data_IF_646986802119
#
_entry.id   IF_646986802119
#
_cell.length_a   1.000
_cell.length_b   1.000
_cell.length_c   1.000
_cell.angle_alpha   90.00
_cell.angle_beta   90.00
_cell.angle_gamma   90.00
#
_symmetry.space_group_name_H-M   'P 1'
#
loop_
_entity.id
_entity.type
_entity.pdbx_description
1 polymer ?
#
# COMPACT_ATOMS: atom_id res chain seq x y z
N UNK A 1 24.18 2.79 -1.77
CA UNK A 1 22.67 2.66 -1.72
C UNK A 1 21.91 1.85 -2.49
N UNK A 2 21.07 1.85 -2.58
CA UNK A 2 20.08 0.47 -3.30
C UNK A 2 20.43 1.00 -4.85
N UNK A 3 21.00 -0.07 -5.35
CA UNK A 3 20.90 -0.14 -7.12
C UNK A 3 19.75 -0.72 -8.11
N UNK A 4 18.83 -1.82 -7.34
CA UNK A 4 17.74 -2.49 -7.81
C UNK A 4 16.99 -1.88 -9.05
N UNK A 5 16.14 -2.12 -9.68
CA UNK A 5 15.03 -1.21 -10.27
C UNK A 5 14.15 -2.01 -10.93
N UNK A 6 13.06 -1.56 -10.69
CA UNK A 6 11.50 -2.55 -10.79
C UNK A 6 10.89 -1.73 -12.41
N UNK A 7 10.28 -2.43 -12.53
CA UNK A 7 8.93 -2.10 -13.70
C UNK A 7 7.31 -1.21 -12.86
N UNK A 8 6.75 -0.49 -14.36
CA UNK A 8 5.69 0.02 -13.31
C UNK A 8 4.27 -1.20 -13.26
N UNK A 9 4.05 -2.15 -13.90
CA UNK A 9 3.65 -3.15 -13.55
C UNK A 9 4.02 -3.65 -12.34
N UNK A 10 5.44 -4.22 -12.20
CA UNK A 10 5.86 -4.51 -10.26
C UNK A 10 5.66 -3.76 -9.76
N UNK A 11 5.90 -2.34 -9.43
CA UNK A 11 5.67 -1.41 -8.56
C UNK A 11 3.83 -1.39 -8.76
N UNK A 12 2.81 -1.38 -9.12
CA UNK A 12 1.78 -1.73 -9.45
C UNK A 12 1.38 -3.20 -8.64
N UNK A 13 1.41 -4.56 -8.89
CA UNK A 13 1.72 -5.31 -7.83
C UNK A 13 1.95 -5.10 -6.52
N UNK A 14 3.06 -4.79 -6.11
CA UNK A 14 3.70 -4.62 -5.17
C UNK A 14 3.01 -3.34 -4.17
N UNK A 15 2.28 -2.48 -4.76
CA UNK A 15 1.34 -1.41 -3.76
C UNK A 15 -0.06 -1.84 -3.50
N UNK A 16 -0.39 -3.09 -4.45
CA UNK A 16 -1.63 -3.81 -4.25
C UNK A 16 -1.36 -4.72 -3.06
N UNK A 17 -0.46 -5.66 -2.83
CA UNK A 17 -0.43 -6.13 -2.00
C UNK A 17 0.08 -5.49 -0.75
N UNK A 18 0.93 -4.39 -1.19
CA UNK A 18 1.02 -3.68 0.15
C UNK A 18 -0.44 -3.43 1.07
N UNK A 19 -1.36 -2.82 0.19
CA UNK A 19 -2.70 -2.20 1.48
C UNK A 19 -3.61 -3.28 1.15
N UNK A 20 -3.19 -4.73 0.33
CA UNK A 20 -4.64 -6.05 0.35
C UNK A 20 -4.74 -6.57 1.33
N UNK A 21 -3.36 -7.19 1.77
CA UNK A 21 -3.09 -8.30 2.60
C UNK A 21 -4.01 -8.09 4.31
N UNK A 22 -3.82 -6.88 5.09
CA UNK A 22 -4.33 -6.70 6.33
C UNK A 22 -6.29 -6.18 5.99
N UNK A 23 -6.06 -5.51 4.51
CA UNK A 23 -7.13 -5.04 4.64
C UNK A 23 -8.60 -6.05 4.36
N UNK A 24 -8.29 -6.92 3.66
CA UNK A 24 -9.23 -8.43 3.13
C UNK A 24 -9.42 -9.30 4.51
N UNK A 25 -8.93 -9.19 5.87
CA UNK A 25 -9.23 -9.51 7.49
C UNK A 25 -9.82 -8.76 7.95
N UNK A 26 -9.79 -7.84 8.31
CA UNK A 26 -10.41 -7.23 8.81
C UNK A 26 -11.25 -6.02 8.59
N UNK A 27 -11.49 -5.43 7.03
CA UNK A 27 -12.49 -4.24 6.81
C UNK A 27 -13.62 -5.56 6.52
N UNK A 28 -14.13 -6.46 6.36
CA UNK A 28 -15.58 -6.85 6.70
C UNK A 28 -16.03 -6.64 8.09
N UNK A 29 -15.55 -7.14 9.10
CA UNK A 29 -15.83 -7.02 10.69
C UNK A 29 -16.23 -5.08 10.72
N UNK A 30 -15.20 -4.27 10.40
CA UNK A 30 -15.27 -2.95 10.73
C UNK A 30 -16.28 -2.20 9.94
N UNK A 31 -16.24 -2.63 8.80
CA UNK A 31 -17.28 -2.00 7.86
C UNK A 31 -18.74 -2.47 8.20
N UNK A 32 -18.86 -3.55 8.34
CA UNK A 32 -20.07 -4.49 9.30
C UNK A 32 -20.46 -3.73 10.48
N UNK A 33 -20.07 -3.22 11.66
CA UNK A 33 -19.69 -2.56 12.53
C UNK A 33 -20.52 -1.32 12.26
N UNK A 34 -20.14 -0.80 11.73
CA UNK A 34 -20.62 0.75 11.21
C UNK A 34 -21.74 0.64 10.07
N UNK A 35 -21.40 0.13 9.30
CA UNK A 35 -22.37 0.51 7.71
C UNK A 35 -22.83 -0.69 7.71
N UNK A 36 -23.35 -1.68 8.17
CA UNK A 36 -24.24 -2.58 8.63
C UNK A 36 -24.17 -3.62 6.82
N UNK A 37 -25.31 -3.43 6.00
CA UNK A 37 -25.57 -3.71 4.80
C UNK A 37 -25.74 -3.26 3.74
N UNK A 38 -24.86 -1.73 4.44
CA UNK A 38 -24.37 -0.84 3.36
C UNK A 38 -22.80 -0.78 3.05
N UNK A 39 -21.75 -1.66 4.10
CA UNK A 39 -20.27 -1.85 4.33
C UNK A 39 -19.84 -2.12 2.92
N UNK A 40 -20.71 -2.67 1.68
CA UNK A 40 -19.56 -2.75 0.16
C UNK A 40 -19.60 -1.23 -0.53
N UNK A 41 -20.01 -0.63 -0.03
CA UNK A 41 -20.34 1.02 -0.57
C UNK A 41 -18.91 1.86 0.28
N UNK A 42 -18.68 1.65 1.38
CA UNK A 42 -17.40 2.18 2.33
C UNK A 42 -16.06 2.36 1.57
N UNK A 43 -15.68 1.07 0.38
CA UNK A 43 -14.77 1.24 -0.16
C UNK A 43 -14.55 2.29 -0.83
N UNK A 44 -15.28 2.59 -1.36
CA UNK A 44 -15.71 3.28 -2.72
C UNK A 44 -15.14 5.06 -2.11
N UNK A 45 -15.82 5.32 -1.38
CA UNK A 45 -15.37 6.33 -0.35
C UNK A 45 -13.92 6.17 0.04
N UNK A 46 -13.72 5.62 0.70
CA UNK A 46 -11.84 5.33 0.88
C UNK A 46 -11.24 5.10 -0.64
N UNK A 47 -11.34 4.68 -1.25
CA UNK A 47 -10.93 4.39 -2.48
C UNK A 47 -10.04 6.50 -2.85
N UNK A 48 -11.10 7.27 -2.63
CA UNK A 48 -10.86 8.59 -3.11
C UNK A 48 -9.64 9.12 -2.83
N UNK A 49 -9.18 9.03 -1.52
CA UNK A 49 -7.98 8.76 -0.64
C UNK A 49 -6.52 8.47 -1.19
N UNK A 50 -7.00 7.14 -2.28
CA UNK A 50 -5.91 6.70 -2.78
C UNK A 50 -5.46 7.11 -4.00
N UNK A 51 -6.35 7.68 -5.17
CA UNK A 51 -6.74 8.02 -6.32
C UNK A 51 -5.55 9.58 -5.72
N UNK A 52 -6.01 10.34 -4.74
CA UNK A 52 -5.68 11.28 -3.98
C UNK A 52 -4.17 11.74 -3.72
N UNK A 53 -3.71 10.41 -2.83
CA UNK A 53 -2.85 10.33 -2.35
C UNK A 53 -1.75 9.91 -3.79
N UNK A 54 -1.97 8.82 -4.44
CA UNK A 54 -1.28 8.36 -5.29
C UNK A 54 -0.88 9.67 -6.51
N UNK A 55 -2.14 10.35 -7.04
CA UNK A 55 -1.62 11.46 -7.72
C UNK A 55 -1.07 12.05 -7.33
N UNK A 56 -0.90 12.78 -5.67
CA UNK A 56 0.05 13.90 -5.12
C UNK A 56 1.24 13.10 -5.34
N UNK A 57 2.23 11.94 -5.18
CA UNK A 57 3.29 11.44 -5.15
C UNK A 57 3.63 11.46 -6.18
N UNK A 58 2.80 10.62 -7.56
CA UNK A 58 3.14 10.74 -8.80
C UNK A 58 3.32 11.95 -9.39
N UNK A 59 2.93 13.47 -8.80
CA UNK A 59 3.10 14.28 -9.36
C UNK A 59 4.41 15.42 -8.81
N UNK A 60 4.50 14.90 -7.86
CA UNK A 60 5.60 15.61 -7.08
C UNK A 60 6.73 14.65 -7.23
N UNK A 61 7.19 13.27 -7.66
CA UNK A 61 8.27 12.57 -8.34
C UNK A 61 8.29 12.92 -10.08
N UNK A 62 7.26 13.61 -10.41
CA UNK A 62 7.52 14.49 -12.07
C UNK A 62 8.65 15.20 -12.16
N UNK A 63 8.36 16.32 -10.76
CA UNK A 63 9.65 17.60 -10.54
C UNK A 63 11.12 17.00 -9.83
N UNK A 64 10.77 15.60 -9.56
CA UNK A 64 12.20 15.26 -8.56
C UNK A 64 12.19 14.00 -8.87
N UNK A 65 12.49 13.54 -10.01
CA UNK A 65 12.56 11.78 -10.38
C UNK A 65 13.41 11.18 -9.66
N UNK A 66 14.45 11.56 -9.10
CA UNK A 66 15.69 10.82 -8.76
C UNK A 66 16.00 10.65 -7.24
N UNK A 67 15.01 11.40 -6.62
CA UNK A 67 14.45 11.45 -5.04
C UNK A 67 13.37 10.89 -4.58
N UNK A 68 13.77 10.33 -3.19
CA UNK A 68 12.82 9.69 -2.60
C UNK A 68 12.19 10.78 -1.85
N UNK A 69 10.71 10.27 -1.03
CA UNK A 69 10.43 11.65 -0.64
C UNK A 69 11.19 11.99 0.99
N UNK A 70 11.96 10.75 1.47
CA UNK A 70 12.58 11.49 2.35
C UNK A 70 13.87 12.78 1.93
N UNK A 71 13.94 12.22 0.62
CA UNK A 71 15.53 13.34 0.07
C UNK A 71 14.69 14.47 -0.58
N UNK A 72 13.43 14.36 -0.49
CA UNK A 72 12.57 15.66 -1.80
C UNK A 72 12.45 16.56 -0.29
N UNK A 73 11.85 15.95 0.95
CA UNK A 73 12.13 17.10 1.96
C UNK A 73 13.06 17.59 2.37
N UNK A 74 14.14 17.10 2.80
CA UNK A 74 15.59 17.42 2.77
C UNK A 74 15.87 18.95 1.66
N UNK A 75 15.43 18.58 0.61
CA UNK A 75 15.84 19.44 -0.21
C UNK A 75 15.01 20.46 -0.32
N UNK A 76 13.49 20.36 0.01
CA UNK A 76 12.82 21.84 -0.25
C UNK A 76 12.17 21.86 1.07
N UNK A 77 12.20 21.84 2.43
CA UNK A 77 12.11 21.91 3.65
C UNK A 77 13.55 22.74 3.75
N UNK A 78 14.42 22.05 3.58
CA UNK A 78 16.04 22.37 4.21
C UNK A 78 16.39 21.06 5.12
N UNK A 79 17.80 21.24 5.82
CA UNK A 79 18.50 20.14 6.40
C UNK A 79 17.48 19.84 8.01
N UNK A 80 17.22 20.80 8.39
CA UNK A 80 16.84 20.99 9.81
C UNK A 80 15.20 20.56 10.20
N UNK A 81 14.54 21.57 9.42
CA UNK A 81 12.94 20.83 8.87
C UNK A 81 12.52 19.92 8.30
N UNK A 82 13.57 19.51 7.13
CA UNK A 82 12.85 18.53 6.71
C UNK A 82 13.74 17.41 7.25
N UNK A 83 15.15 17.18 8.09
CA UNK A 83 15.44 16.02 8.86
C UNK A 83 14.40 16.04 9.26
N UNK A 84 13.30 16.63 10.56
CA UNK A 84 12.93 16.53 11.21
C UNK A 84 11.39 16.15 11.06
N UNK A 85 11.16 16.05 9.71
CA UNK A 85 9.61 15.57 8.77
C UNK A 85 10.24 14.05 8.81
N UNK A 86 11.30 13.85 8.18
CA UNK A 86 11.66 12.77 7.71
C UNK A 86 11.75 11.60 9.33
N UNK A 87 11.81 12.40 10.48
CA UNK A 87 12.20 11.54 11.63
C UNK A 87 10.76 10.88 11.65
N UNK A 88 9.42 11.67 11.99
CA UNK A 88 7.91 11.59 11.97
C UNK A 88 7.51 10.94 10.97
N UNK A 89 7.86 11.11 9.36
CA UNK A 89 7.67 9.97 8.89
C UNK A 89 7.93 8.10 8.76
N UNK A 90 9.56 8.44 9.30
CA UNK A 90 10.19 6.70 9.80
C UNK A 90 10.00 6.22 11.01
N UNK A 91 9.70 7.09 12.53
CA UNK A 91 8.62 6.90 13.07
C UNK A 91 7.49 6.12 12.87
N UNK A 92 6.55 7.04 12.10
CA UNK A 92 5.19 6.27 11.64
C UNK A 92 5.14 4.67 10.88
N UNK A 93 6.57 4.69 9.82
CA UNK A 93 6.57 3.67 8.83
C UNK A 93 6.73 2.60 10.17
N UNK A 94 7.82 2.76 11.30
CA UNK A 94 7.95 1.83 11.98
C UNK A 94 7.01 1.55 12.73
N UNK A 95 6.57 2.27 13.49
CA UNK A 95 4.65 1.76 14.33
C UNK A 95 3.80 1.18 13.15
N UNK A 96 4.08 1.17 12.38
CA UNK A 96 2.84 0.90 11.07
C UNK A 96 3.33 -0.43 10.75
N UNK A 97 4.89 -0.57 10.50
CA UNK A 97 4.94 -2.27 10.21
C UNK A 97 5.01 -3.09 11.15
N UNK A 98 5.19 -2.64 12.44
CA UNK A 98 5.06 -3.23 13.94
C UNK A 98 3.66 -3.95 14.19
N UNK A 99 2.50 -2.44 13.69
CA UNK A 99 0.96 -3.02 13.80
C UNK A 99 0.60 -4.89 12.85
N UNK A 100 0.67 -3.98 11.51
CA UNK A 100 0.92 -4.78 10.57
C UNK A 100 1.40 -6.31 10.72
N UNK A 101 2.46 -6.32 11.48
CA UNK A 101 2.99 -7.78 12.15
C UNK A 101 2.45 -8.10 13.53
N UNK A 102 1.93 -6.92 14.18
CA UNK A 102 1.00 -7.69 15.16
C UNK A 102 -0.37 -8.42 14.59
N UNK A 103 -0.68 -7.81 14.03
CA UNK A 103 -2.04 -8.41 13.15
C UNK A 103 -1.87 -10.06 12.77
N UNK A 104 -0.49 -10.32 11.69
CA UNK A 104 -0.12 -11.52 11.63
C UNK A 104 0.01 -12.11 12.24
N UNK A 105 0.61 -11.44 13.00
CA UNK A 105 1.24 -12.70 14.36
C UNK A 105 -0.38 -13.44 15.04
N UNK A 106 -1.33 -12.16 15.50
CA UNK A 106 -2.63 -12.98 16.26
C UNK A 106 -3.08 -14.01 14.97
N UNK A 107 -3.01 -13.23 13.54
CA UNK A 107 -3.78 -14.51 13.00
C UNK A 107 -2.80 -15.63 12.45
N UNK A 108 -1.34 -15.74 12.66
CA UNK A 108 -0.97 -17.15 12.33
C UNK A 108 -1.24 -17.80 13.50
N UNK A 109 -1.30 -17.30 14.79
CA UNK A 109 -1.18 -18.13 16.14
C UNK A 109 -2.61 -18.43 16.52
N UNK A 110 -3.49 -17.52 16.11
CA UNK A 110 -4.83 -17.79 16.45
C UNK A 110 -5.60 -18.83 15.86
N UNK A 111 -5.09 -18.57 13.92
CA UNK A 111 -5.39 -19.67 13.41
C UNK A 111 -5.08 -21.00 12.86
N UNK A 112 -4.16 -21.42 13.31
CA UNK A 112 -2.74 -22.46 12.95
C UNK A 112 -1.99 -22.90 14.03
N UNK A 113 -1.22 -21.60 14.27
CA UNK A 113 -0.42 -21.96 15.45
C UNK A 113 -0.53 -22.34 16.77
N UNK A 114 -1.58 -22.27 16.97
CA UNK A 114 -2.22 -22.05 18.32
C UNK A 114 -1.43 -22.82 19.84
N UNK A 115 -0.20 -23.42 19.30
CA UNK A 115 0.38 -24.10 20.07
C UNK A 115 1.85 -23.53 20.40
N UNK A 116 2.07 -22.51 19.24
CA UNK A 116 3.64 -21.78 19.22
C UNK A 116 3.26 -20.78 20.05
N UNK A 117 3.82 -19.96 20.86
CA UNK A 117 4.17 -18.66 21.04
C UNK A 117 4.41 -17.73 20.38
N UNK A 118 3.35 -16.62 20.27
CA UNK A 118 3.59 -15.55 19.30
C UNK A 118 4.50 -15.01 19.14
N UNK A 119 5.75 -14.59 20.46
CA UNK A 119 6.62 -13.65 20.03
C UNK A 119 7.80 -14.93 19.16
N UNK A 120 7.90 -16.08 18.84
CA UNK A 120 8.71 -17.11 18.19
C UNK A 120 7.92 -16.98 16.48
N UNK A 121 6.37 -16.86 16.59
CA UNK A 121 5.69 -16.86 15.05
C UNK A 121 6.36 -15.46 14.53
N UNK A 122 6.29 -14.32 15.43
CA UNK A 122 6.80 -12.80 15.00
C UNK A 122 8.01 -12.74 14.28
N UNK A 123 8.96 -13.70 15.76
CA UNK A 123 10.69 -13.21 15.12
C UNK A 123 11.12 -14.06 14.39
N UNK A 124 10.67 -15.28 13.68
CA UNK A 124 10.76 -15.76 12.83
C UNK A 124 10.10 -15.29 11.55
N UNK A 125 9.13 -15.03 11.13
CA UNK A 125 8.48 -14.08 10.22
C UNK A 125 9.22 -12.69 9.52
N UNK A 126 9.97 -11.57 10.58
CA UNK A 126 10.73 -10.56 10.78
C UNK A 126 11.85 -10.89 10.69
N UNK A 127 12.03 -12.27 10.63
CA UNK A 127 13.70 -12.52 10.25
C UNK A 127 14.06 -13.20 8.63
N UNK A 128 12.79 -14.16 8.83
CA UNK A 128 12.67 -14.09 6.58
C UNK A 128 12.82 -12.60 5.90
N UNK A 129 11.76 -11.82 6.51
CA UNK A 129 11.57 -10.40 5.94
C UNK A 129 13.17 -9.48 5.81
N UNK A 130 13.97 -10.06 7.17
CA UNK A 130 14.81 -9.22 7.03
C UNK A 130 15.78 -9.61 5.75
N UNK A 131 16.18 -11.26 5.83
CA UNK A 131 17.07 -12.03 4.84
C UNK A 131 16.64 -11.63 3.75
N UNK A 132 15.23 -11.44 2.89
CA UNK A 132 15.04 -11.26 1.41
C UNK A 132 14.77 -9.26 1.56
N UNK A 133 14.89 -8.81 2.68
CA UNK A 133 14.85 -7.55 2.12
C UNK A 133 16.53 -7.19 1.46
N UNK A 134 17.49 -7.73 2.04
CA UNK A 134 18.89 -7.95 1.66
C UNK A 134 19.27 -8.07 0.28
N UNK A 135 18.25 -8.74 -0.37
CA UNK A 135 18.23 -9.14 -1.69
C UNK A 135 17.53 -7.96 -2.66
N UNK A 136 17.18 -6.94 -2.03
CA UNK A 136 16.65 -5.59 -2.77
C UNK A 136 15.21 -5.70 -3.40
N UNK A 137 15.22 -4.06 -3.77
CA UNK A 137 13.56 -4.12 -4.48
C UNK A 137 13.62 -4.87 -6.30
N UNK A 138 13.84 -5.08 -6.59
CA UNK A 138 13.64 -6.31 -7.54
C UNK A 138 13.55 -7.76 -7.08
N UNK A 139 14.30 -8.15 -5.74
CA UNK A 139 13.27 -9.31 -5.62
C UNK A 139 12.23 -9.40 -4.96
N UNK A 140 12.35 -7.73 -3.97
CA UNK A 140 10.35 -7.75 -4.10
C UNK A 140 9.42 -7.91 -5.02
N UNK A 141 9.99 -6.84 -6.32
CA UNK A 141 8.69 -6.50 -7.07
C UNK A 141 8.92 -7.59 -7.92
N UNK A 142 10.18 -8.54 -8.33
CA UNK A 142 9.92 -10.38 -9.12
C UNK A 142 8.67 -11.15 -8.29
N UNK A 143 8.61 -10.83 -6.46
CA UNK A 143 7.84 -11.62 -5.85
C UNK A 143 6.45 -11.30 -5.71
N UNK A 144 6.11 -9.97 -5.70
CA UNK A 144 4.98 -9.11 -5.83
C UNK A 144 4.24 -9.22 -7.03
N UNK A 145 4.80 -9.22 -8.50
CA UNK A 145 4.67 -9.59 -9.56
C UNK A 145 4.10 -11.45 -9.62
N UNK A 146 4.36 -12.17 -8.71
CA UNK A 146 4.45 -13.60 -8.60
C UNK A 146 2.54 -13.98 -8.03
N UNK A 147 3.18 -13.05 -6.76
CA UNK A 147 1.72 -13.39 -5.83
C UNK A 147 0.41 -13.22 -6.17
N UNK A 148 1.04 -11.48 -6.53
CA UNK A 148 -0.69 -10.61 -6.86
C UNK A 148 -1.59 -11.12 -7.87
N UNK A 149 -1.27 -12.09 -8.87
CA UNK A 149 -2.55 -12.67 -9.40
C UNK A 149 -3.03 -13.68 -8.70
N UNK A 150 -1.93 -14.72 -8.05
CA UNK A 150 -2.72 -15.51 -7.07
C UNK A 150 -3.17 -15.25 -6.48
N UNK A 151 -2.94 -13.81 -5.41
CA UNK A 151 -3.97 -13.44 -4.29
C UNK A 151 -5.54 -12.45 -5.05
N UNK A 152 -5.35 -12.09 -6.19
CA UNK A 152 -6.21 -12.07 -6.72
C UNK A 152 -7.15 -13.04 -7.06
N UNK A 153 -6.91 -14.20 -8.11
CA UNK A 153 -7.33 -15.08 -8.23
C UNK A 153 -8.24 -15.66 -7.27
N UNK A 154 -7.45 -15.30 -5.94
CA UNK A 154 -8.31 -16.62 -4.61
C UNK A 154 -9.60 -15.28 -4.46
N UNK A 155 -9.30 -14.09 -4.48
CA UNK A 155 -10.60 -13.23 -4.30
C UNK A 155 -11.54 -13.06 -4.99
N UNK A 156 -11.05 -13.91 -6.37
CA UNK A 156 -12.42 -13.77 -7.33
C UNK A 156 -13.12 -14.89 -7.15
N UNK A 157 -12.06 -16.85 -6.79
CA UNK A 157 -12.66 -18.32 -6.41
C UNK A 157 -13.62 -18.15 -5.05
N UNK A 158 -13.19 -17.59 -4.24
CA UNK A 158 -13.92 -18.01 -2.76
C UNK A 158 -15.58 -17.30 -3.05
N UNK A 159 -15.61 -16.17 -3.65
CA UNK A 159 -16.73 -16.28 -3.36
C UNK A 159 -17.89 -16.84 -4.04
N UNK A 160 -16.88 -17.52 -5.63
CA UNK A 160 -17.71 -18.57 -6.65
C UNK A 160 -17.75 -19.80 -6.07
N UNK A 161 -17.17 -20.21 -5.18
CA UNK A 161 -17.03 -21.13 -4.61
C UNK A 161 -18.17 -21.78 -3.07
N UNK A 162 -18.53 -20.17 -2.76
CA UNK A 162 -19.54 -20.02 -1.89
C UNK A 162 -20.98 -19.73 -2.19
N UNK A 163 -20.96 -19.43 -3.81
CA UNK A 163 -22.48 -19.18 -4.41
C UNK A 163 -23.28 -19.82 -3.93
N UNK A 164 -24.01 -21.32 -3.44
CA UNK A 164 -24.67 -22.10 -2.80
C UNK A 164 -25.17 -21.44 -1.63
N UNK A 165 -24.10 -20.89 -0.96
CA UNK A 165 -24.42 -20.37 0.49
C UNK A 165 -25.05 -19.12 0.46
N UNK A 166 -24.61 -18.06 -0.73
CA UNK A 166 -24.98 -16.76 -0.63
C UNK A 166 -26.17 -16.39 -1.12
N UNK A 167 -26.63 -15.35 -0.35
CA UNK A 167 -27.99 -14.63 -0.17
C UNK A 167 -27.82 -13.59 -0.31
N UNK A 168 -27.66 -12.87 -1.79
CA UNK A 168 -27.76 -11.44 -2.45
C UNK A 168 -28.76 -10.93 -1.56
N UNK A 169 -30.05 -11.31 -0.97
CA UNK A 169 -31.08 -10.51 -0.33
C UNK A 169 -30.51 -9.59 0.70
N UNK A 170 -29.51 -10.24 1.26
CA UNK A 170 -28.92 -9.78 2.63
C UNK A 170 -28.08 -7.95 2.39
N UNK A 171 -28.55 -7.90 0.58
CA UNK A 171 -27.93 -6.30 0.16
C UNK A 171 -29.00 -5.46 0.71
N UNK A 172 -30.01 -5.96 1.12
CA UNK A 172 -31.34 -5.29 0.92
C UNK A 172 -31.60 -5.05 2.56
N UNK A 173 -32.42 -4.10 3.09
CA UNK A 173 -32.56 -2.74 1.78
C UNK A 173 -31.33 -1.95 2.13
N UNK A 174 -31.19 -1.40 1.31
CA UNK A 174 -29.88 -0.54 1.15
C UNK A 174 -30.04 1.58 1.20
N UNK A 175 -29.07 1.88 1.86
CA UNK A 175 -28.95 3.48 2.59
C UNK A 175 -30.30 3.27 3.96
N UNK A 176 -31.07 2.38 3.90
CA UNK A 176 -31.84 2.36 5.30
C UNK A 176 -31.71 3.41 6.42
N UNK A 177 -30.37 3.62 7.04
CA UNK A 177 -29.89 4.13 8.10
C UNK A 177 -28.87 5.99 7.27
N UNK A 178 -29.24 5.91 5.78
CA UNK A 178 -28.98 7.21 5.09
C UNK A 178 -27.28 6.96 4.59
N UNK A 179 -26.69 8.15 4.62
CA UNK A 179 -25.22 7.98 4.54
C UNK A 179 -23.99 7.62 5.76
N UNK A 180 -24.32 8.67 6.88
CA UNK A 180 -24.08 8.72 8.11
C UNK A 180 -23.19 7.71 8.24
N UNK A 181 -23.69 6.27 8.59
CA UNK A 181 -23.21 5.07 8.67
C UNK A 181 -22.11 4.74 8.05
N UNK A 182 -22.41 4.76 6.37
CA UNK A 182 -21.50 4.50 5.34
C UNK A 182 -19.83 5.13 5.50
N UNK A 183 -19.95 6.44 5.67
CA UNK A 183 -19.23 7.11 6.21
C UNK A 183 -18.46 7.00 7.87
N UNK A 184 -19.28 6.53 8.53
CA UNK A 184 -18.31 5.80 9.50
C UNK A 184 -17.32 4.38 9.67
N UNK A 185 -18.15 3.97 8.45
CA UNK A 185 -17.75 2.54 8.05
C UNK A 185 -16.59 2.52 7.08
N UNK A 186 -16.26 3.86 6.68
CA UNK A 186 -15.54 4.29 5.48
C UNK A 186 -14.01 4.69 5.89
N UNK A 187 -14.11 4.43 7.60
CA UNK A 187 -12.62 5.65 8.35
C UNK A 187 -11.55 4.49 8.52
N UNK A 188 -11.32 3.56 8.04
CA UNK A 188 -10.10 2.17 7.80
C UNK A 188 -10.03 2.31 6.35
N UNK A 189 -10.97 2.22 5.05
CA UNK A 189 -10.89 2.12 3.75
C UNK A 189 -10.24 3.54 3.61
N UNK A 190 -10.30 4.71 4.20
CA UNK A 190 -10.04 5.85 4.05
C UNK A 190 -8.52 5.64 4.32
N UNK A 191 -8.06 5.28 5.65
CA UNK A 191 -6.59 5.39 6.16
C UNK A 191 -5.76 4.46 5.37
N UNK A 192 -6.00 2.89 4.95
CA UNK A 192 -5.31 1.80 3.99
C UNK A 192 -5.43 2.47 2.66
N UNK A 193 -6.29 2.78 1.96
CA UNK A 193 -6.05 3.77 1.02
C UNK A 193 -5.37 5.08 0.65
N UNK A 194 -4.88 5.83 2.18
CA UNK A 194 -3.78 6.93 2.05
C UNK A 194 -2.31 5.89 1.98
N UNK A 195 -2.30 4.56 1.88
CA UNK A 195 -0.77 3.96 2.28
C UNK A 195 -0.10 4.17 0.67
N UNK A 196 -1.06 4.09 -0.63
CA UNK A 196 -0.77 4.34 -1.92
C UNK A 196 0.18 5.78 -2.02
N UNK A 197 0.46 6.75 -0.88
CA UNK A 197 1.33 7.99 -0.51
C UNK A 197 2.81 7.40 -0.38
N UNK A 198 3.11 6.18 0.44
CA UNK A 198 4.47 5.56 0.72
C UNK A 198 5.08 4.56 -0.67
N UNK A 199 4.04 5.10 -2.24
CA UNK A 199 4.70 4.85 -3.02
C UNK A 199 6.21 5.65 -3.44
N UNK A 200 5.89 7.36 -3.11
CA UNK A 200 6.99 8.15 -3.11
C UNK A 200 8.43 7.83 -2.63
N UNK A 201 8.62 6.80 -1.56
CA UNK A 201 9.78 6.27 -1.17
C UNK A 201 10.36 5.13 -1.95
N UNK A 202 9.56 4.69 -3.08
CA UNK A 202 9.74 3.41 -4.26
C UNK A 202 10.36 3.87 -5.28
N UNK A 203 9.04 5.00 -5.69
CA UNK A 203 8.94 5.52 -7.23
C UNK A 203 10.58 5.65 -7.77
N UNK A 204 11.47 6.21 -7.00
CA UNK A 204 12.83 6.71 -7.90
C UNK A 204 13.41 5.56 -8.39
N UNK A 205 13.14 4.61 -7.92
CA UNK A 205 13.78 3.15 -8.06
C UNK A 205 12.61 2.18 -9.68
N UNK A 206 11.53 2.78 -10.06
CA UNK A 206 10.96 2.45 -11.34
C UNK A 206 11.89 2.82 -12.29
N UNK A 207 11.61 1.98 -13.12
CA UNK A 207 11.96 1.84 -14.64
C UNK A 207 10.95 2.39 -15.65
N UNK A 208 11.44 3.54 -16.36
CA UNK A 208 10.47 3.99 -17.76
C UNK A 208 9.61 4.69 -17.36
N UNK A 209 8.68 5.59 -18.55
CA UNK A 209 7.89 6.69 -17.77
C UNK A 209 6.51 6.42 -18.64
N UNK A 210 6.68 5.76 -19.50
CA UNK A 210 5.61 5.45 -20.61
C UNK A 210 4.32 4.47 -19.44
N UNK A 211 3.08 5.43 -19.71
CA UNK A 211 1.80 4.79 -18.77
C UNK A 211 2.22 4.43 -17.12
N UNK A 212 3.28 5.74 -16.34
CA UNK A 212 3.11 5.57 -14.63
C UNK A 212 1.71 5.85 -14.37
N UNK A 213 0.46 6.34 -14.73
CA UNK A 213 -0.51 6.62 -14.31
C UNK A 213 -1.26 5.95 -14.65
N UNK A 214 -1.06 5.18 -15.31
CA UNK A 214 -1.92 3.77 -16.07
C UNK A 214 -1.83 2.65 -14.54
N UNK A 215 -0.62 2.66 -14.81
CA UNK A 215 0.02 1.06 -13.83
C UNK A 215 -0.19 1.52 -12.15
N UNK A 216 -0.08 3.14 -11.84
CA UNK A 216 -0.35 3.58 -10.82
C UNK A 216 -1.37 3.19 -10.47
N UNK A 217 -2.56 3.85 -10.77
CA UNK A 217 -3.66 3.97 -10.60
C UNK A 217 -4.75 2.62 -10.84
N UNK A 218 -3.91 1.51 -11.70
CA UNK A 218 -5.19 0.30 -11.77
C UNK A 218 -4.53 -0.32 -10.22
N UNK A 219 -3.11 0.16 -9.25
CA UNK A 219 -3.32 -0.65 -8.19
C UNK A 219 -4.51 0.27 -7.11
N UNK A 220 -5.01 1.23 -7.35
CA UNK A 220 -6.01 1.74 -6.34
C UNK A 220 -7.44 1.48 -6.66
N UNK A 221 -7.49 0.77 -8.42
CA UNK A 221 -8.60 0.06 -8.74
C UNK A 221 -8.74 -1.25 -8.26
N UNK A 222 -7.91 -1.79 -8.17
CA UNK A 222 -7.64 -3.13 -8.06
C UNK A 222 -7.62 -3.64 -6.73
N UNK A 223 -7.16 -2.64 -5.39
CA UNK A 223 -7.64 -2.01 -4.26
C UNK A 223 -8.94 -1.90 -4.13
N UNK A 224 -9.55 -1.22 -4.43
CA UNK A 224 -11.14 -1.41 -4.38
C UNK A 224 -11.93 -2.40 -5.17
N UNK A 225 -11.29 -2.91 -6.05
CA UNK A 225 -12.48 -4.11 -6.44
C UNK A 225 -12.23 -5.38 -5.55
N UNK A 226 -11.12 -5.47 -4.91
CA UNK A 226 -10.50 -6.41 -3.80
C UNK A 226 -11.73 -6.35 -2.69
N UNK A 227 -11.37 -5.33 -1.98
CA UNK A 227 -12.46 -4.90 -0.64
C UNK A 227 -13.80 -5.21 -1.25
N UNK A 228 -14.54 -4.08 -2.06
CA UNK A 228 -15.62 -4.00 -2.58
C UNK A 228 -16.36 -5.96 -2.88
N UNK A 229 -15.77 -6.83 -3.44
CA UNK A 229 -15.65 -8.21 -3.78
C UNK A 229 -15.85 -8.51 -1.98
N UNK A 230 -14.57 -8.48 -1.36
CA UNK A 230 -14.62 -9.09 0.02
C UNK A 230 -15.98 -8.51 0.96
N UNK A 231 -16.34 -7.70 0.80
CA UNK A 231 -17.11 -7.04 1.55
C UNK A 231 -18.49 -7.70 1.14
N UNK A 232 -18.97 -7.63 -0.09
CA UNK A 232 -20.13 -8.25 -0.95
C UNK A 232 -20.19 -9.85 -0.39
N UNK A 233 -18.85 -10.81 -0.29
CA UNK A 233 -18.87 -11.70 0.04
C UNK A 233 -19.04 -12.32 1.37
N UNK A 234 -18.73 -11.21 2.41
CA UNK A 234 -19.00 -11.45 3.17
C UNK A 234 -20.50 -11.38 4.06
N UNK A 235 -20.95 -10.19 3.18
CA UNK A 235 -22.75 -9.72 3.60
C UNK A 235 -23.42 -10.84 3.02
N UNK A 236 -23.44 -11.20 1.73
CA UNK A 236 -24.01 -12.32 0.97
C UNK A 236 -24.16 -13.45 2.13
N UNK A 237 -23.25 -13.86 2.66
CA UNK A 237 -22.67 -15.31 3.62
C UNK A 237 -23.26 -14.62 4.70
N UNK A 238 -22.83 -13.72 5.84
CA UNK A 238 -23.17 -13.94 7.06
C UNK A 238 -24.38 -12.70 7.32
N UNK A 239 -24.75 -11.76 6.14
CA UNK A 239 -25.32 -10.47 6.88
C UNK A 239 -24.56 -9.56 7.71
N UNK A 240 -25.34 -9.04 8.37
CA UNK A 240 -24.87 -8.40 9.56
C UNK A 240 -24.26 -8.96 10.25
N UNK A 241 -24.34 -9.90 10.82
CA UNK A 241 -23.19 -10.87 11.54
C UNK A 241 -22.20 -10.84 11.33
N UNK A 242 -22.02 -10.41 10.37
CA UNK A 242 -20.25 -10.25 9.39
C UNK A 242 -19.08 -9.86 11.06
N UNK A 243 -20.00 -8.19 11.51
CA UNK A 243 -18.98 -7.84 12.91
C UNK A 243 -19.14 -8.75 13.84
N UNK A 244 -19.34 -9.64 14.20
CA UNK A 244 -19.10 -10.67 14.95
C UNK A 244 -17.94 -11.46 14.98
N UNK A 245 -17.52 -11.62 13.49
CA UNK A 245 -16.20 -12.30 12.75
C UNK A 245 -15.43 -11.63 13.22
N UNK A 246 -14.02 -12.19 13.74
CA UNK A 246 -12.69 -11.15 13.37
C UNK A 246 -12.06 -11.74 12.20
N UNK A 247 -12.13 -12.26 11.40
CA UNK A 247 -11.88 -12.32 10.26
C UNK A 247 -13.08 -13.25 9.59
N UNK A 248 -13.72 -12.52 9.10
CA UNK A 248 -14.94 -13.25 8.57
C UNK A 248 -14.71 -13.77 6.79
N UNK A 249 -14.31 -13.09 6.24
CA UNK A 249 -13.61 -13.85 4.81
C UNK A 249 -12.73 -15.21 4.86
N UNK A 250 -11.90 -15.41 6.33
CA UNK A 250 -11.56 -16.45 6.59
C UNK A 250 -12.40 -17.65 6.89
N UNK A 251 -13.67 -16.79 8.06
CA UNK A 251 -14.16 -17.74 8.07
C UNK A 251 -15.50 -18.60 7.30
N UNK A 252 -15.55 -17.42 6.07
CA UNK A 252 -16.70 -18.15 5.57
C UNK A 252 -16.14 -19.36 4.53
N UNK A 253 -14.65 -18.94 4.00
CA UNK A 253 -13.80 -19.63 3.46
C UNK A 253 -13.72 -21.36 3.95
N UNK A 254 -14.03 -21.54 5.52
CA UNK A 254 -14.26 -22.76 6.11
C UNK A 254 -15.26 -23.52 5.65
N UNK A 255 -16.19 -22.66 4.96
CA UNK A 255 -17.59 -23.66 4.60
C UNK A 255 -17.17 -23.89 3.05
N UNK A 256 -16.33 -23.85 2.60
CA UNK A 256 -15.60 -24.17 1.10
C UNK A 256 -15.87 -25.98 0.92
N UNK A 257 -16.80 -26.59 0.78
CA UNK A 257 -16.82 -27.76 0.38
C UNK A 257 -16.85 -28.08 -1.51
N UNK A 258 -16.06 -28.97 -1.82
CA UNK A 258 -15.94 -29.41 -3.01
C UNK A 258 -16.07 -30.78 -3.26
N UNK A 259 -16.98 -31.56 -3.38
CA UNK A 259 -17.63 -32.78 -2.69
C UNK A 259 -16.79 -33.25 -1.01
N UNK A 260 -16.32 -34.42 -2.08
CA UNK A 260 -15.50 -35.51 -0.59
C UNK A 260 -13.91 -34.82 -0.89
N UNK A 261 -13.05 -34.52 -1.80
CA UNK A 261 -12.24 -34.69 -2.20
C UNK A 261 -11.32 -33.46 -1.55
N UNK A 262 -11.79 -32.10 -1.55
CA UNK A 262 -11.20 -30.59 -1.30
C UNK A 262 -12.59 -30.29 0.43
N UNK A 263 -11.51 -31.03 1.45
CA UNK A 263 -12.46 -30.49 2.71
C UNK A 263 -11.70 -29.40 3.16
N UNK A 264 -10.70 -28.90 3.11
CA UNK A 264 -9.62 -28.36 4.05
C UNK A 264 -8.75 -27.19 2.71
N UNK A 265 -10.21 -26.68 2.34
CA UNK A 265 -9.57 -25.38 0.87
C UNK A 265 -9.17 -24.27 2.22
N UNK A 266 -8.90 -24.06 3.26
CA UNK A 266 -8.75 -23.14 4.33
C UNK A 266 -7.32 -22.97 4.17
N UNK A 267 -6.77 -24.17 3.95
CA UNK A 267 -5.14 -24.20 4.48
C UNK A 267 -4.56 -23.80 3.50
N UNK A 268 -4.51 -23.96 1.78
CA UNK A 268 -4.27 -23.21 1.11
C UNK A 268 -4.35 -21.33 0.60
N UNK A 269 -5.85 -21.25 1.25
CA UNK A 269 -5.88 -19.74 1.02
C UNK A 269 -5.55 -18.82 2.61
N UNK A 270 -5.19 -19.92 3.63
CA UNK A 270 -3.87 -19.14 4.71
C UNK A 270 -2.48 -19.15 4.05
N UNK A 271 -2.11 -20.09 3.27
CA UNK A 271 -0.84 -20.26 2.51
C UNK A 271 -0.74 -18.94 1.26
N UNK A 272 -1.51 -18.60 0.47
CA UNK A 272 -1.61 -17.47 -0.29
C UNK A 272 -2.01 -16.06 0.78
N UNK A 273 -2.30 -16.19 1.59
CA UNK A 273 -2.35 -15.20 2.60
C UNK A 273 -1.61 -14.61 3.67
N UNK A 274 -0.86 -15.40 3.99
CA UNK A 274 0.79 -15.92 4.72
C UNK A 274 1.52 -14.89 3.28
N UNK A 275 1.60 -15.72 2.58
CA UNK A 275 2.66 -14.91 1.26
C UNK A 275 2.13 -13.49 0.72
N UNK A 276 1.35 -12.89 0.64
CA UNK A 276 0.66 -11.83 0.18
C UNK A 276 0.83 -10.70 1.23
N UNK A 277 0.79 -11.12 3.10
CA UNK A 277 1.20 -10.55 4.28
C UNK A 277 2.42 -10.56 4.20
N UNK A 278 3.13 -11.33 3.64
CA UNK A 278 4.77 -11.28 3.75
C UNK A 278 5.39 -10.26 2.79
N UNK A 279 4.28 -10.31 1.39
CA UNK A 279 5.25 -8.91 0.71
C UNK A 279 4.45 -7.53 1.24
N UNK A 280 3.48 -7.62 2.11
CA UNK A 280 2.93 -6.12 2.46
C UNK A 280 4.31 -5.77 3.72
N UNK A 281 4.90 -6.84 4.85
CA UNK A 281 5.70 -6.60 5.95
C UNK A 281 7.31 -6.02 5.04
N UNK A 282 7.59 -7.11 3.82
CA UNK A 282 8.90 -7.05 3.74
C UNK A 282 8.66 -5.44 2.81
N UNK A 283 7.67 -5.13 2.44
CA UNK A 283 7.30 -3.40 1.32
C UNK A 283 7.31 -2.22 2.27
N UNK A 284 6.98 -2.77 3.55
CA UNK A 284 7.00 -1.72 4.60
C UNK A 284 8.14 -1.26 5.31
N UNK A 285 8.90 -2.61 5.70
CA UNK A 285 10.27 -3.49 6.40
C UNK A 285 11.53 -2.03 5.59
N UNK A 286 11.26 -2.51 3.94
CA UNK A 286 12.15 -2.45 3.10
C UNK A 286 11.96 -0.60 3.37
N UNK A 287 11.18 -0.13 3.17
CA UNK A 287 10.85 1.57 2.84
C UNK A 287 11.40 2.29 3.99
N UNK A 288 11.11 1.42 5.15
CA UNK A 288 11.69 1.99 6.49
C UNK A 288 12.95 1.98 6.55
N UNK A 289 13.88 1.19 6.08
CA UNK A 289 15.19 0.74 6.11
C UNK A 289 16.03 1.38 5.20
N UNK A 290 15.63 1.60 3.97
CA UNK A 290 15.46 2.84 3.01
C UNK A 290 15.82 4.26 3.30
N UNK A 291 14.77 4.49 4.08
CA UNK A 291 14.39 5.99 4.42
C UNK A 291 15.21 6.27 5.57
N UNK A 292 15.36 5.00 6.30
CA UNK A 292 16.49 5.64 7.52
C UNK A 292 17.87 5.65 6.81
N UNK A 293 18.61 4.97 6.25
CA UNK A 293 19.53 4.81 5.48
C UNK A 293 19.50 6.02 4.90
N UNK A 294 18.65 6.52 4.13
CA UNK A 294 18.43 7.78 3.47
C UNK A 294 18.86 8.91 4.25
N UNK A 295 18.11 8.90 5.54
CA UNK A 295 18.34 9.80 6.27
C UNK A 295 19.74 9.94 7.69
N UNK A 296 19.94 9.09 7.80
CA UNK A 296 21.63 8.79 8.17
C UNK A 296 22.53 9.15 7.30
N UNK A 297 22.23 9.27 6.18
CA UNK A 297 22.88 9.22 4.58
C UNK A 297 24.31 8.20 4.81
N UNK A 298 23.60 6.75 4.89
CA UNK A 298 24.33 5.69 5.18
C UNK A 298 24.63 5.62 3.26
N UNK A 299 25.76 4.79 3.40
CA UNK A 299 26.38 4.19 1.53
C UNK A 299 25.78 2.70 1.72
N UNK A 300 25.22 2.44 2.69
CA UNK A 300 24.30 1.14 2.60
C UNK A 300 23.50 1.06 3.68
N UNK A 301 22.27 0.09 3.35
CA UNK A 301 21.06 -0.24 3.85
C UNK A 301 21.31 -1.11 4.44
N UNK A 302 21.72 -2.31 3.79
CA UNK A 302 22.22 -3.60 4.28
C UNK A 302 22.63 -3.50 5.84
N UNK A 303 23.70 -2.92 6.05
CA UNK A 303 23.67 -3.52 7.85
C UNK A 303 22.63 -2.70 8.70
N UNK A 304 21.96 -1.72 8.52
CA UNK A 304 21.23 -1.66 9.19
C UNK A 304 19.58 -2.58 9.78
N UNK A 305 19.61 -3.42 8.18
CA UNK A 305 18.48 -4.75 8.40
C UNK A 305 18.24 -4.82 9.10
N UNK A 306 19.01 -5.76 9.85
CA UNK A 306 18.63 -6.82 10.67
C UNK A 306 18.77 -5.83 12.45
N UNK A 307 19.06 -4.99 12.84
CA UNK A 307 18.91 -4.07 14.21
C UNK A 307 17.71 -3.33 14.06
N UNK A 308 17.15 -3.00 12.75
CA UNK A 308 15.37 -2.72 12.45
C UNK A 308 14.78 -3.51 12.72
N UNK A 309 14.84 -4.99 12.50
CA UNK A 309 14.11 -6.14 12.21
C UNK A 309 14.18 -6.16 13.78
N UNK A 310 14.68 -6.16 14.23
CA UNK A 310 14.84 -6.42 16.15
C UNK A 310 14.00 -5.33 16.74
N UNK A 311 14.02 -4.12 16.52
CA UNK A 311 13.32 -3.03 16.43
C UNK A 311 12.07 -3.24 16.75
N UNK A 312 11.49 -3.54 15.17
CA UNK A 312 10.39 -3.89 14.66
C UNK A 312 9.55 -5.15 15.30
N UNK A 313 10.27 -6.37 15.69
CA UNK A 313 9.63 -7.34 16.94
C UNK A 313 9.29 -6.92 18.04
N UNK A 314 10.71 -5.46 18.79
CA UNK A 314 9.91 -5.25 19.96
C UNK A 314 8.47 -3.91 19.79
N UNK A 315 8.50 -3.65 18.79
CA UNK A 315 7.81 -2.99 18.53
C UNK A 315 6.21 -3.34 18.56
N UNK A 316 6.32 -4.44 17.74
CA UNK A 316 5.42 -5.18 17.90
C UNK A 316 4.19 -5.45 19.33
N UNK A 317 4.91 -5.98 20.47
CA UNK A 317 4.72 -5.96 21.86
C UNK A 317 4.55 -5.25 22.44
N UNK A 318 5.15 -4.02 22.16
CA UNK A 318 4.80 -2.56 22.53
C UNK A 318 3.97 -1.34 22.14
N UNK A 319 3.36 -1.95 21.24
CA UNK A 319 1.85 -0.77 20.20
C UNK A 319 0.87 -0.89 20.77
N UNK A 320 0.24 -2.78 21.49
CA UNK A 320 -0.77 -2.88 22.10
C UNK A 320 -0.61 -4.56 23.03
N UNK A 321 -1.62 -4.23 24.12
CA UNK A 321 -1.37 -5.47 24.45
C UNK A 321 -2.56 -6.47 24.72
N UNK A 322 -3.40 -5.90 24.00
CA UNK A 322 -4.67 -7.06 23.43
C UNK A 322 -5.34 -6.61 22.05
N UNK A 323 -6.15 -7.23 21.01
CA UNK A 323 -6.72 -7.46 20.14
C UNK A 323 -7.82 -5.91 20.53
N UNK A 324 -8.05 -5.52 21.73
CA UNK A 324 -9.15 -4.83 21.43
C UNK A 324 -8.31 -3.23 21.74
N UNK A 325 -7.35 -3.07 22.44
CA UNK A 325 -6.29 -1.74 22.46
C UNK A 325 -6.25 -1.72 21.20
N UNK A 326 -5.82 -2.39 20.14
CA UNK A 326 -5.46 -2.66 18.39
C UNK A 326 -6.80 -1.90 17.80
N UNK A 327 -7.66 -1.95 17.73
CA UNK A 327 -9.37 -1.91 17.54
C UNK A 327 -9.12 -0.71 17.74
N UNK A 328 -9.41 -0.47 18.89
CA UNK A 328 -9.18 1.39 19.45
C UNK A 328 -8.17 2.24 18.95
N UNK A 329 -7.21 1.83 19.14
CA UNK A 329 -6.05 2.04 17.84
C UNK A 329 -6.30 2.60 16.59
N UNK A 330 -6.90 1.58 16.01
CA UNK A 330 -7.45 1.59 14.56
C UNK A 330 -8.68 2.76 14.34
N UNK A 331 -9.35 2.75 14.85
CA UNK A 331 -10.58 3.85 15.32
C UNK A 331 -10.35 5.45 15.26
N UNK A 332 -9.30 5.67 16.35
CA UNK A 332 -8.98 6.66 17.02
C UNK A 332 -7.63 7.92 16.15
N UNK A 333 -6.49 6.75 16.38
CA UNK A 333 -5.54 7.78 16.66
C UNK A 333 -4.63 6.91 15.37
N UNK A 334 -4.89 6.18 14.65
CA UNK A 334 -4.65 5.56 13.49
C UNK A 334 -4.36 6.60 12.40
N UNK A 335 -5.98 6.92 12.21
CA UNK A 335 -6.97 7.41 10.82
C UNK A 335 -5.97 8.98 10.93
N UNK A 336 -6.01 9.13 12.14
CA UNK A 336 -5.17 11.22 12.06
C UNK A 336 -3.82 11.28 12.11
N UNK A 337 -3.42 10.19 12.24
CA UNK A 337 -1.63 9.47 12.26
C UNK A 337 -1.27 9.92 10.59
N UNK A 338 -2.08 8.84 9.96
CA UNK A 338 -2.02 8.32 8.66
C UNK A 338 -2.42 9.56 7.65
N UNK A 339 -3.56 10.60 8.23
CA UNK A 339 -3.79 11.46 7.52
C UNK A 339 -2.69 13.32 7.40
N UNK A 340 -1.76 12.69 8.71
CA UNK A 340 -0.70 13.81 8.25
C UNK A 340 0.34 13.08 7.61
N UNK A 341 0.74 12.40 8.06
CA UNK A 341 1.98 11.77 7.00
C UNK A 341 1.60 11.57 5.48
N UNK A 342 0.48 11.19 5.46
CA UNK A 342 0.35 9.76 4.15
C UNK A 342 -0.50 11.54 3.14
N UNK A 343 -1.48 12.46 3.86
CA UNK A 343 -1.96 13.12 2.79
C UNK A 343 -0.72 14.40 3.07
N UNK A 344 -1.45 15.24 4.61
CA UNK A 344 -0.60 16.70 4.40
C UNK A 344 0.69 16.70 4.32
N UNK A 345 1.77 15.58 4.76
CA UNK A 345 2.91 15.97 4.44
C UNK A 345 3.39 15.73 2.79
N UNK A 346 2.85 15.00 2.13
CA UNK A 346 3.34 14.74 0.78
C UNK A 346 2.75 15.74 -0.12
N UNK A 347 1.56 16.50 0.19
CA UNK A 347 0.67 17.69 -0.46
C UNK A 347 1.75 18.64 -0.01
N UNK A 348 1.74 19.60 1.16
CA UNK A 348 2.73 20.28 1.33
C UNK A 348 4.30 20.21 0.66
N UNK A 349 4.81 18.89 0.75
CA UNK A 349 6.05 18.81 -0.13
C UNK A 349 5.62 19.26 -1.46
N UNK A 350 4.27 19.10 -2.08
CA UNK A 350 4.03 19.14 -3.37
C UNK A 350 4.23 20.66 -3.90
N UNK A 351 3.43 21.40 -2.93
CA UNK A 351 3.31 22.50 -2.57
C UNK A 351 4.25 23.59 -2.76
N UNK A 352 5.32 23.33 -2.01
CA UNK A 352 6.13 23.92 -2.28
C UNK A 352 7.18 23.93 -3.15
N UNK A 353 7.28 22.23 -3.88
CA UNK A 353 7.88 22.04 -5.22
C UNK A 353 7.27 22.84 -6.15
N UNK A 354 6.13 23.29 -6.77
CA UNK A 354 4.87 23.54 -7.42
C UNK A 354 5.75 25.15 -7.18
N UNK A 355 5.91 25.84 -6.52
CA UNK A 355 5.86 27.80 -5.71
C UNK A 355 7.47 27.46 -6.22
N UNK A 356 8.31 26.72 -6.08
CA UNK A 356 10.03 27.04 -6.75
C UNK A 356 9.84 26.75 -8.44
N UNK A 357 8.69 25.58 -8.63
CA UNK A 357 9.29 25.56 -10.53
C UNK A 357 8.50 26.79 -11.09
N UNK A 358 7.31 27.25 -10.31
CA UNK A 358 6.45 29.03 -10.87
C UNK A 358 8.00 30.15 -10.90
N UNK A 359 8.76 29.76 -10.04
CA UNK A 359 9.91 31.01 -9.91
C UNK A 359 10.96 30.85 -10.59
N UNK A 360 11.11 29.63 -10.94
CA UNK A 360 12.39 29.39 -12.23
C UNK A 360 11.87 30.16 -13.33
N UNK A 361 10.21 29.65 -13.73
CA UNK A 361 9.99 30.40 -15.20
C UNK A 361 9.63 32.22 -15.59
N UNK A 362 10.02 32.65 -14.29
CA UNK A 362 9.94 33.80 -14.05
C UNK A 362 11.67 34.58 -14.38
N UNK A 363 12.38 33.46 -14.47
CA UNK A 363 14.04 34.24 -14.65
C UNK A 363 14.32 33.80 -15.76
N UNK A 364 13.72 33.28 -16.34
CA UNK A 364 14.16 33.04 -18.08
C UNK A 364 12.86 33.68 -18.95
N UNK A 365 12.84 34.92 -18.54
CA UNK A 365 12.17 36.36 -19.74
C UNK A 365 13.40 36.65 -20.59
N UNK A 366 12.88 37.46 -22.20
CA UNK A 366 13.81 37.21 -22.89
C UNK A 366 15.16 37.69 -23.00
N UNK A 367 15.88 37.62 -22.67
CA UNK A 367 17.57 38.23 -23.53
C UNK A 367 17.72 38.21 -24.83
N UNK A 368 17.40 38.94 -25.29
CA UNK A 368 17.62 39.18 -26.64
C UNK A 368 18.84 38.45 -27.50
N UNK A 369 18.85 38.26 -28.25
CA UNK A 369 19.76 37.37 -29.00
C UNK A 369 19.54 37.48 -30.44
N UNK A 370 19.83 38.30 -31.17
CA UNK A 370 19.24 38.53 -32.49
C UNK A 370 20.96 37.36 -33.38
N UNK A 371 20.36 36.67 -34.21
CA UNK A 371 21.59 35.31 -35.07
C UNK A 371 20.11 35.42 -36.21
N UNK A 372 21.47 35.57 -37.37
CA UNK A 372 20.94 36.37 -38.85
C UNK A 372 19.69 34.84 -39.19
N UNK A 373 19.16 35.27 -39.97
CA UNK A 373 18.52 34.47 -41.02
C UNK A 373 19.52 33.87 -42.26
N UNK A 374 19.25 32.80 -42.62
CA UNK A 374 19.79 31.95 -43.62
C UNK A 374 18.96 32.30 -44.99
N UNK A 375 19.82 32.94 -45.84
CA UNK A 375 19.11 33.54 -47.08
C UNK A 375 19.42 32.04 -47.70
N UNK A 376 17.86 32.26 -48.74
CA UNK A 376 17.46 31.52 -49.85
C UNK A 376 17.92 31.66 -50.72
N UNK A 377 18.49 30.61 -50.97
CA UNK A 377 19.32 30.03 -52.68
C UNK A 377 18.79 29.13 -53.22
N UNK A 378 17.99 29.42 -54.06
CA UNK A 378 17.54 27.86 -54.95
C UNK A 378 18.43 27.70 -56.21
N UNK A 379 18.78 26.73 -56.55
CA UNK A 379 18.80 26.33 -58.10
C UNK A 379 19.88 25.25 -58.32
N UNK A 380 18.56 23.77 -59.16
CA UNK A 380 19.31 22.95 -59.80
C UNK A 380 21.04 22.33 -60.36
N UNK A 381 20.61 21.20 -60.39
CA UNK A 381 20.81 20.51 -61.90
C UNK A 381 22.35 19.78 -61.40
N UNK A 382 22.48 18.55 -61.46
CA UNK A 382 23.96 17.98 -61.85
C UNK A 382 23.99 16.63 -62.02
N UNK A 383 23.74 16.00 -63.48
CA UNK A 383 23.57 14.66 -63.94
C UNK A 383 25.00 13.61 -63.43
N UNK A 384 24.85 12.38 -63.37
CA UNK A 384 25.62 11.41 -64.32
C UNK A 384 27.24 11.32 -63.57
N UNK A 385 27.26 10.12 -63.07
CA UNK A 385 28.73 9.53 -63.22
C UNK A 385 29.21 8.21 -62.70
N UNK A 386 28.90 6.90 -63.39
CA UNK A 386 29.37 5.46 -62.87
C UNK A 386 28.63 4.75 -61.66
#
# INVERSE_FOLDING_TARGET
MERGRITWPQLSMLLYLMVGATSVLALPTFSAQFAGHDMWISPFIGSVTGFFTLAVVLKLHSYYPDLTLVQQAELLLGRWLGGAANIIVLLFIWHGTGLITREYGEFIVGSVLIRTPQPVVVFCFIFICAVAIRGGIEVIGRFSMLIAPVFLGFIVVVPLMLIPNLDVMKTFPVLEHGWKPVWEGSILPLTWFMEFALAGLILPFVKGNRSKWKWGMSAVALMLFTMVVTNLTCLWFFGTLTSMFTFPIFAASRYISLGDFFEHMEAIIMVLWVLSGFVQVITWYYILVIGTAQWLKLEDYRPIVFPIGLLMVIMTFWITDNMQDMIDLFMTTEPLLSATVQIVYPALLLALAWLRQKGKGKHEGPSGGNGPKPERGAAAAGAKGR
#
